data_IF_823720721196
#
_entry.id   IF_823720721196
#
_cell.length_a   1.000
_cell.length_b   1.000
_cell.length_c   1.000
_cell.angle_alpha   90.00
_cell.angle_beta   90.00
_cell.angle_gamma   90.00
#
_symmetry.space_group_name_H-M   'P 1'
#
loop_
_entity.id
_entity.type
_entity.pdbx_description
1 polymer ?
#
# COMPACT_ATOMS: atom_id res chain seq x y z
N UNK A 1 5.73 7.76 -24.70
CA UNK A 1 6.34 6.76 -23.55
C UNK A 1 7.23 7.82 -22.78
N UNK A 2 6.56 8.10 -21.66
CA UNK A 2 7.24 9.01 -20.66
C UNK A 2 8.34 8.45 -20.01
N UNK A 3 9.21 8.41 -20.46
CA UNK A 3 10.36 6.97 -19.54
C UNK A 3 10.80 7.71 -17.84
N UNK A 4 11.07 8.89 -17.96
CA UNK A 4 11.22 9.81 -16.45
C UNK A 4 9.75 9.98 -15.99
N UNK A 5 8.72 9.59 -16.37
CA UNK A 5 7.69 9.21 -15.44
C UNK A 5 7.45 7.81 -14.92
N UNK A 6 7.68 7.50 -15.64
CA UNK A 6 8.26 5.21 -15.46
C UNK A 6 8.99 5.62 -14.16
N UNK A 7 10.44 5.86 -14.73
CA UNK A 7 11.51 6.15 -13.27
C UNK A 7 11.54 5.97 -12.29
N UNK A 8 10.65 7.81 -12.09
CA UNK A 8 9.79 8.42 -10.99
C UNK A 8 8.77 7.36 -10.19
N UNK A 9 7.96 6.50 -10.73
CA UNK A 9 7.12 5.72 -10.45
C UNK A 9 7.79 4.25 -9.94
N UNK A 10 8.73 4.24 -10.12
CA UNK A 10 9.37 2.46 -10.23
C UNK A 10 9.65 2.47 -8.70
N UNK A 11 10.16 3.75 -7.95
CA UNK A 11 10.30 3.54 -6.61
C UNK A 11 9.23 3.31 -5.60
N UNK A 12 7.98 4.08 -5.74
CA UNK A 12 6.56 4.55 -5.54
C UNK A 12 5.93 2.33 -5.60
N UNK A 13 6.43 1.93 -7.08
CA UNK A 13 5.71 0.16 -7.31
C UNK A 13 6.56 -0.55 -6.42
N UNK A 14 7.91 -0.36 -6.23
CA UNK A 14 8.31 -1.15 -5.58
C UNK A 14 8.33 -1.24 -3.79
N UNK A 15 7.90 0.29 -3.14
CA UNK A 15 7.33 0.10 -2.32
C UNK A 15 5.69 -0.45 -2.02
N UNK A 16 5.13 0.11 -2.65
CA UNK A 16 3.54 -0.91 -2.82
C UNK A 16 3.56 -2.16 -2.90
N UNK A 17 4.66 -2.84 -3.67
CA UNK A 17 5.05 -4.27 -3.77
C UNK A 17 5.31 -4.90 -2.48
N UNK A 18 6.38 -4.40 -1.39
CA UNK A 18 7.02 -4.76 0.10
C UNK A 18 5.42 -4.48 0.60
N UNK A 19 4.80 -3.71 0.35
CA UNK A 19 3.60 -3.47 1.74
C UNK A 19 2.47 -4.61 1.22
N UNK A 20 2.51 -4.88 -0.01
CA UNK A 20 1.88 -6.10 -0.80
C UNK A 20 0.39 -5.34 -0.54
N UNK A 21 -0.06 -4.33 -1.19
CA UNK A 21 -1.36 -3.50 -1.62
C UNK A 21 -1.51 -4.15 -2.94
N UNK A 22 -3.26 -4.61 -2.52
CA UNK A 22 -4.06 -5.40 -3.59
C UNK A 22 -5.59 -4.69 -3.11
N UNK A 23 -5.27 -3.30 -4.21
CA UNK A 23 -6.72 -2.52 -4.04
C UNK A 23 -7.90 -3.66 -5.21
N UNK A 24 -8.94 -3.30 -4.74
CA UNK A 24 -9.66 -3.96 -5.87
C UNK A 24 -10.79 -2.77 -5.18
N UNK A 25 -10.69 -1.76 -6.61
CA UNK A 25 -11.54 -0.62 -6.47
C UNK A 25 -12.99 -1.75 -6.93
N UNK A 26 -13.97 -2.48 -7.70
CA UNK A 26 -14.94 -2.67 -7.76
C UNK A 26 -15.74 -3.24 -6.54
N UNK A 27 -14.69 -4.12 -5.68
CA UNK A 27 -15.23 -4.66 -4.52
C UNK A 27 -15.39 -3.66 -3.09
N UNK A 28 -14.59 -2.66 -3.73
CA UNK A 28 -14.29 -1.84 -2.21
C UNK A 28 -12.86 -2.16 -1.02
N UNK A 29 -12.71 -3.10 -1.47
CA UNK A 29 -11.72 -4.31 -0.66
C UNK A 29 -10.26 -3.75 -0.96
N UNK A 30 -9.88 -3.41 0.28
CA UNK A 30 -7.72 -3.56 0.00
C UNK A 30 -7.77 -4.66 0.72
N UNK A 31 -6.52 -5.33 -0.07
CA UNK A 31 -5.85 -6.43 1.06
C UNK A 31 -4.09 -5.97 0.90
N UNK A 32 -3.69 -6.62 2.00
CA UNK A 32 -2.35 -6.37 2.56
C UNK A 32 -1.48 -7.45 2.80
N UNK A 33 -0.56 -8.25 2.00
CA UNK A 33 -0.02 -8.95 2.17
C UNK A 33 1.44 -8.37 2.03
N UNK A 34 1.80 -7.99 3.19
CA UNK A 34 3.63 -7.88 3.39
C UNK A 34 4.51 -8.31 3.41
N UNK A 35 5.71 -8.09 2.80
CA UNK A 35 6.51 -8.95 3.00
C UNK A 35 7.27 -9.30 4.07
N UNK A 36 7.62 -10.55 4.96
CA UNK A 36 7.92 -10.45 5.70
C UNK A 36 9.54 -10.52 6.03
N UNK A 37 10.19 -9.70 7.00
CA UNK A 37 11.55 -9.38 6.80
C UNK A 37 12.35 -8.92 5.78
N UNK A 38 11.18 -8.06 4.80
CA UNK A 38 12.08 -7.14 4.41
C UNK A 38 12.85 -5.99 5.19
N UNK A 39 14.77 -6.04 4.55
CA UNK A 39 15.65 -5.37 5.08
C UNK A 39 15.44 -3.82 5.31
N UNK A 40 14.11 -2.92 5.52
CA UNK A 40 13.54 -1.62 5.47
C UNK A 40 13.31 -0.80 7.11
N UNK A 41 13.21 -2.22 7.77
CA UNK A 41 12.49 -2.00 8.92
C UNK A 41 11.11 -1.59 9.22
N UNK A 42 10.57 -0.46 9.94
CA UNK A 42 9.01 0.01 9.65
C UNK A 42 8.83 0.69 8.66
N UNK A 43 8.29 0.37 7.82
CA UNK A 43 7.81 1.20 6.85
C UNK A 43 6.05 2.04 7.19
N UNK A 44 6.57 3.36 6.89
CA UNK A 44 4.54 4.03 6.73
C UNK A 44 4.49 4.88 5.09
N UNK A 45 3.39 4.04 4.77
CA UNK A 45 3.00 4.29 3.60
C UNK A 45 1.57 5.34 3.89
N UNK A 46 1.52 6.69 3.39
CA UNK A 46 0.26 7.69 3.56
C UNK A 46 0.44 8.59 2.36
N UNK A 47 -0.96 9.55 2.35
CA UNK A 47 -1.01 9.94 0.92
C UNK A 47 -1.51 9.09 -0.12
N UNK A 48 -1.71 8.05 0.19
CA UNK A 48 -2.20 7.08 -0.82
C UNK A 48 -3.99 7.17 -1.19
N UNK A 49 -4.36 7.04 -2.47
CA UNK A 49 -5.48 7.51 -2.48
C UNK A 49 -5.72 5.87 -3.28
N UNK A 50 -7.32 5.52 -2.68
CA UNK A 50 -8.10 3.60 -3.27
C UNK A 50 -9.11 4.37 -3.83
N UNK A 51 -9.46 3.71 -5.07
CA UNK A 51 -11.05 4.04 -5.25
C UNK A 51 -11.60 5.47 -5.34
N UNK A 52 -10.28 6.41 -4.81
CA UNK A 52 -10.81 8.08 -4.65
C UNK A 52 -10.85 8.18 -3.65
N UNK A 53 -10.46 7.57 -2.48
CA UNK A 53 -10.99 7.79 -0.91
C UNK A 53 -8.97 7.77 -0.34
N UNK A 54 -9.05 8.58 0.53
CA UNK A 54 -7.82 8.47 1.29
C UNK A 54 -7.58 7.08 1.53
N UNK A 55 -6.47 6.85 1.72
CA UNK A 55 -5.34 5.52 2.44
C UNK A 55 -4.08 5.57 3.11
N UNK A 56 -3.79 5.25 3.87
CA UNK A 56 -2.57 4.87 4.68
C UNK A 56 -2.62 3.81 5.89
N UNK A 57 -1.56 3.10 5.33
CA UNK A 57 -0.76 1.87 6.00
C UNK A 57 0.91 2.13 6.43
N UNK A 58 0.81 1.10 7.97
CA UNK A 58 2.19 1.05 8.59
C UNK A 58 2.59 -0.39 8.29
N UNK A 59 3.60 -0.90 8.13
CA UNK A 59 4.37 -2.10 7.83
C UNK A 59 5.22 -2.19 8.89
N UNK A 60 5.06 -2.88 10.19
CA UNK A 60 6.37 -3.45 11.07
C UNK A 60 7.31 -4.07 10.09
N UNK A 61 8.38 -4.08 11.41
CA UNK A 61 9.58 -4.98 10.40
C UNK A 61 9.38 -6.44 10.83
N UNK A 62 7.94 -6.97 11.47
CA UNK A 62 7.95 -8.14 11.31
C UNK A 62 7.04 -8.53 10.14
N UNK A 63 6.87 -7.27 9.29
CA UNK A 63 5.62 -7.36 8.46
C UNK A 63 4.05 -7.73 8.55
N UNK A 64 4.19 -7.33 9.65
CA UNK A 64 2.53 -7.08 10.03
C UNK A 64 2.19 -5.70 9.66
N UNK A 65 0.81 -5.25 9.43
CA UNK A 65 0.52 -4.72 8.34
C UNK A 65 -0.29 -3.88 9.41
N UNK A 66 -0.76 -2.69 9.59
CA UNK A 66 -2.01 -2.09 9.85
C UNK A 66 -2.29 -0.37 8.84
N UNK A 67 -3.75 -0.64 9.30
CA UNK A 67 -4.43 0.54 8.47
C UNK A 67 -4.35 1.65 9.22
N UNK A 68 -3.63 2.63 9.28
CA UNK A 68 -3.96 4.06 9.93
C UNK A 68 -4.90 4.89 9.45
N UNK A 69 -5.44 4.86 8.45
CA UNK A 69 -6.39 5.58 7.46
C UNK A 69 -7.11 4.81 6.19
N UNK A 70 -8.30 4.86 6.64
CA UNK A 70 -8.99 4.47 5.43
C UNK A 70 -10.54 4.97 5.89
N UNK A 71 -11.40 5.03 4.22
CA UNK A 71 -12.60 5.46 4.54
C UNK A 71 -13.27 4.49 4.80
N UNK A 72 -14.98 5.10 5.10
CA UNK A 72 -15.58 4.14 5.47
C UNK A 72 -16.21 3.18 4.82
N UNK A 73 -16.07 3.07 3.36
CA UNK A 73 -16.64 2.40 1.95
C UNK A 73 -15.21 1.38 1.74
N UNK A 74 -14.06 1.67 2.49
CA UNK A 74 -12.72 0.81 1.79
C UNK A 74 -12.72 -0.62 3.22
N UNK A 75 -13.01 -1.48 2.68
CA UNK A 75 -12.67 -2.65 3.69
C UNK A 75 -11.12 -3.82 3.46
N UNK A 76 -11.05 -3.85 4.62
CA UNK A 76 -9.56 -4.94 5.01
C UNK A 76 -9.99 -6.18 4.27
N UNK A 77 -9.55 -6.82 3.05
CA UNK A 77 -10.30 -8.28 2.61
C UNK A 77 -9.06 -9.05 3.51
N UNK A 78 -9.02 -10.51 3.91
CA UNK A 78 -8.70 -11.56 4.39
C UNK A 78 -8.15 -11.89 3.53
#
# INVERSE_FOLDING_TARGET
>A
CRPAATAAASGVHVLAALAGIRPDAPAGTVKLAPVRSAPLGELGLGGLSVAGAPFSVRVSRLGLAMVEEAADGLQLGV
#
